data_IF_466509835960
#
_entry.id   IF_466509835960
#
_cell.length_a   1.000
_cell.length_b   1.000
_cell.length_c   1.000
_cell.angle_alpha   90.00
_cell.angle_beta   90.00
_cell.angle_gamma   90.00
#
_symmetry.space_group_name_H-M   'P 1'
#
loop_
_entity.id
_entity.type
_entity.pdbx_description
1 polymer ?
#
# COMPACT_ATOMS: atom_id res chain seq x y z
N UNK A 1 8.96 -7.95 5.47
CA UNK A 1 10.29 -8.87 5.78
C UNK A 1 10.41 -8.90 7.62
N UNK A 2 10.75 -10.38 8.10
CA UNK A 2 11.11 -10.56 8.91
C UNK A 2 12.28 -10.01 9.96
N UNK A 3 12.37 -9.10 10.81
CA UNK A 3 14.06 -8.63 10.69
C UNK A 3 14.46 -9.09 12.69
N UNK A 4 15.60 -9.63 12.69
CA UNK A 4 16.18 -10.51 14.16
C UNK A 4 17.44 -10.23 14.36
N UNK A 5 17.79 -9.34 14.92
CA UNK A 5 19.60 -9.83 15.69
C UNK A 5 19.70 -9.17 14.32
N UNK A 6 19.78 -7.44 14.02
CA UNK A 6 20.18 -6.88 13.29
C UNK A 6 20.00 -7.58 11.34
N UNK A 7 19.26 -8.79 11.61
CA UNK A 7 19.62 -9.58 10.08
C UNK A 7 17.99 -9.55 9.55
N UNK A 8 17.92 -10.25 8.32
CA UNK A 8 16.50 -10.68 7.80
C UNK A 8 16.48 -11.95 7.65
N UNK A 9 15.64 -12.52 8.71
CA UNK A 9 14.91 -13.93 9.05
C UNK A 9 14.44 -14.51 7.67
N UNK A 10 13.20 -13.84 7.24
CA UNK A 10 12.59 -14.43 6.24
C UNK A 10 11.83 -12.54 5.63
N UNK A 11 11.86 -12.88 4.30
CA UNK A 11 11.54 -11.94 3.50
C UNK A 11 10.80 -12.62 2.00
N UNK A 12 9.84 -11.81 1.51
CA UNK A 12 9.41 -11.55 -0.15
C UNK A 12 9.53 -10.05 -0.66
N UNK A 13 9.89 -10.69 -1.76
CA UNK A 13 9.51 -9.23 -3.01
C UNK A 13 9.19 -9.70 -3.83
N UNK A 14 7.80 -8.91 -3.66
CA UNK A 14 7.17 -8.58 -4.95
C UNK A 14 6.77 -7.35 -5.96
N UNK A 15 6.75 -7.69 -7.64
CA UNK A 15 6.62 -6.31 -8.15
C UNK A 15 4.81 -6.22 -8.32
N UNK A 16 4.58 -5.42 -7.13
CA UNK A 16 3.10 -5.22 -6.81
C UNK A 16 3.65 -3.55 -6.11
N UNK A 17 3.28 -2.67 -6.52
CA UNK A 17 3.55 -1.65 -5.59
C UNK A 17 2.40 -0.60 -6.18
N UNK A 18 2.70 0.88 -6.07
CA UNK A 18 1.82 1.98 -6.11
C UNK A 18 1.87 2.17 -7.69
N UNK A 19 2.38 1.92 -9.08
CA UNK A 19 2.37 2.10 -10.27
C UNK A 19 1.30 0.83 -10.48
N UNK A 20 1.23 -0.10 -9.78
CA UNK A 20 0.12 -1.34 -10.46
C UNK A 20 -0.99 -0.78 -9.50
N UNK A 21 -1.04 -0.16 -8.60
CA UNK A 21 -2.36 0.38 -7.84
C UNK A 21 -3.15 1.74 -9.20
N UNK A 22 -2.37 2.71 -9.75
CA UNK A 22 -2.19 3.47 -10.68
C UNK A 22 -2.25 2.84 -12.12
N UNK A 23 -1.98 1.52 -12.60
CA UNK A 23 -2.27 0.88 -13.54
C UNK A 23 -4.02 0.00 -13.67
N UNK A 24 -4.20 -0.33 -11.93
CA UNK A 24 -5.60 -1.13 -11.82
C UNK A 24 -6.76 0.14 -11.73
N UNK A 25 -6.90 0.84 -11.49
CA UNK A 25 -7.44 2.29 -11.57
C UNK A 25 -7.67 2.47 -12.67
N UNK A 26 -6.62 2.80 -14.14
CA UNK A 26 -6.82 3.07 -15.16
C UNK A 26 -7.22 1.75 -16.33
N UNK A 27 -6.96 0.85 -15.71
CA UNK A 27 -8.43 -0.25 -16.24
C UNK A 27 -9.30 -0.60 -15.82
N UNK A 28 -9.83 0.42 -14.45
CA UNK A 28 -10.96 -0.12 -14.15
C UNK A 28 -12.17 1.41 -14.80
N UNK A 29 -11.24 2.32 -14.78
CA UNK A 29 -11.56 3.54 -15.80
C UNK A 29 -12.26 2.99 -17.27
N UNK A 30 -11.27 2.43 -17.78
CA UNK A 30 -11.34 2.11 -19.41
C UNK A 30 -12.59 0.70 -18.89
N UNK A 31 -12.63 -0.32 -18.29
CA UNK A 31 -14.00 -1.06 -18.18
C UNK A 31 -15.27 -0.90 -17.94
N UNK A 32 -15.02 0.26 -16.80
CA UNK A 32 -16.65 0.42 -16.06
C UNK A 32 -17.31 1.67 -16.86
N UNK A 33 -16.35 2.68 -16.74
CA UNK A 33 -16.97 4.08 -17.56
C UNK A 33 -16.89 3.95 -18.84
N UNK A 34 -16.08 3.21 -19.16
CA UNK A 34 -15.54 3.56 -20.77
C UNK A 34 -14.81 5.06 -21.21
N UNK A 35 -14.15 5.19 -20.05
CA UNK A 35 -13.33 6.56 -19.86
C UNK A 35 -11.69 6.34 -19.89
N UNK A 36 -10.98 6.66 -20.79
CA UNK A 36 -9.57 6.70 -20.80
C UNK A 36 -8.91 7.82 -19.84
N UNK A 37 -8.19 7.68 -19.48
CA UNK A 37 -7.49 8.79 -18.35
C UNK A 37 -5.82 7.99 -18.06
N UNK A 38 -5.28 9.24 -17.78
CA UNK A 38 -3.54 8.36 -17.92
C UNK A 38 -3.58 8.54 -16.28
N UNK A 39 -1.67 8.24 -16.20
CA UNK A 39 -1.18 7.84 -14.67
C UNK A 39 -1.60 8.75 -13.84
N UNK A 40 -0.96 9.59 -14.55
CA UNK A 40 -1.32 11.50 -13.05
C UNK A 40 -2.61 11.21 -12.95
N UNK A 41 -3.80 10.99 -13.61
CA UNK A 41 -5.21 10.95 -13.27
C UNK A 41 -5.60 9.76 -12.41
N UNK A 42 -4.87 8.65 -12.38
CA UNK A 42 -5.25 7.53 -11.88
C UNK A 42 -4.37 7.35 -10.47
N UNK A 43 -3.21 8.38 -10.38
CA UNK A 43 -2.49 8.74 -8.94
C UNK A 43 -3.57 9.93 -8.08
N UNK A 44 -4.01 10.82 -8.99
CA UNK A 44 -4.52 11.66 -8.19
C UNK A 44 -6.12 11.00 -7.68
N UNK A 45 -6.57 10.02 -8.12
CA UNK A 45 -7.74 9.75 -7.63
C UNK A 45 -7.25 8.33 -6.21
N UNK A 46 -6.28 7.89 -6.62
CA UNK A 46 -5.70 6.90 -5.56
C UNK A 46 -5.08 7.59 -4.41
N UNK A 47 -4.82 8.84 -4.56
CA UNK A 47 -4.06 9.91 -3.35
C UNK A 47 -5.70 10.11 -2.75
N UNK A 48 -6.39 10.35 -3.36
CA UNK A 48 -7.65 11.60 -2.70
C UNK A 48 -8.60 10.49 -2.29
N UNK A 49 -8.96 9.60 -3.07
CA UNK A 49 -10.20 8.24 -2.70
C UNK A 49 -9.83 7.27 -2.40
N UNK A 50 -8.67 6.56 -2.81
CA UNK A 50 -8.37 5.45 -3.17
C UNK A 50 -8.45 4.83 -1.98
N UNK A 51 -8.89 3.45 -1.53
CA UNK A 51 -9.48 2.80 -0.64
C UNK A 51 -8.87 1.08 -0.41
N UNK A 52 -7.93 0.72 -0.04
CA UNK A 52 -7.98 -0.81 0.18
C UNK A 52 -8.80 -1.66 1.13
N UNK A 53 -9.30 -0.63 1.54
CA UNK A 53 -11.10 -1.19 2.89
C UNK A 53 -11.79 -0.45 2.81
N UNK A 54 -13.46 -0.81 2.87
CA UNK A 54 -14.72 -0.44 3.43
C UNK A 54 -14.34 1.08 4.13
N UNK A 55 -14.79 1.86 3.76
CA UNK A 55 -14.95 3.36 4.27
C UNK A 55 -16.01 3.00 5.05
N UNK A 56 -16.39 3.81 6.10
CA UNK A 56 -17.99 3.79 6.59
C UNK A 56 -18.57 4.80 5.64
N UNK A 57 -18.03 5.83 5.60
CA UNK A 57 -18.53 6.72 4.40
C UNK A 57 -18.35 6.96 3.22
N UNK A 58 -18.89 6.75 1.90
CA UNK A 58 -18.36 6.85 0.49
C UNK A 58 -17.71 7.98 -0.30
N UNK A 59 -16.57 8.22 -0.40
CA UNK A 59 -16.44 9.70 -0.80
C UNK A 59 -16.07 9.66 -2.54
N UNK A 60 -16.56 11.01 -2.96
CA UNK A 60 -16.16 10.94 -4.70
C UNK A 60 -15.28 12.09 -5.33
N UNK A 61 -15.29 11.78 -6.19
CA UNK A 61 -14.13 12.90 -6.78
C UNK A 61 -14.77 12.47 -8.60
N UNK A 62 -14.55 13.69 -9.06
CA UNK A 62 -14.89 14.22 -10.43
C UNK A 62 -13.78 13.74 -11.11
N UNK A 63 -13.55 12.71 -12.05
CA UNK A 63 -12.59 12.41 -13.19
C UNK A 63 -13.18 12.80 -14.38
N UNK A 64 -12.29 13.61 -14.75
CA UNK A 64 -12.14 14.09 -16.43
C UNK A 64 -11.08 13.05 -17.26
N UNK A 65 -11.63 12.53 -18.85
CA UNK A 65 -11.11 11.94 -19.25
C UNK A 65 -11.36 12.25 -20.39
N UNK A 66 -11.08 10.80 -21.33
CA UNK A 66 -11.26 10.72 -23.02
C UNK A 66 -12.48 9.58 -23.11
N UNK A 67 -13.60 10.20 -23.69
CA UNK A 67 -14.44 8.64 -23.45
C UNK A 67 -14.44 7.99 -24.85
N UNK A 68 -14.03 6.70 -24.62
CA UNK A 68 -13.82 5.64 -25.71
C UNK A 68 -14.74 5.24 -27.06
N UNK A 69 -16.09 5.58 -26.29
CA UNK A 69 -17.25 5.53 -27.66
C UNK A 69 -16.99 6.42 -28.14
N UNK A 70 -16.76 7.95 -27.83
CA UNK A 70 -17.54 9.43 -28.43
C UNK A 70 -15.93 9.77 -28.77
N UNK A 71 -15.12 9.93 -28.56
CA UNK A 71 -13.51 10.02 -28.56
C UNK A 71 -13.54 11.17 -27.88
N UNK A 72 -14.54 12.05 -27.21
CA UNK A 72 -14.65 13.71 -26.36
C UNK A 72 -14.58 13.53 -25.50
N UNK A 73 -13.71 14.98 -24.73
CA UNK A 73 -13.74 14.63 -23.27
C UNK A 73 -14.99 14.42 -22.56
N UNK A 74 -15.24 13.77 -21.15
CA UNK A 74 -16.57 13.03 -20.45
C UNK A 74 -15.63 12.97 -18.85
N UNK A 75 -16.80 13.57 -18.34
CA UNK A 75 -16.46 14.07 -16.73
C UNK A 75 -17.33 12.89 -16.33
N UNK A 76 -16.92 12.12 -15.16
CA UNK A 76 -17.89 11.07 -14.20
C UNK A 76 -17.18 10.87 -12.97
N UNK A 77 -18.52 10.70 -11.99
CA UNK A 77 -18.30 11.11 -10.50
C UNK A 77 -17.84 9.58 -10.10
N UNK A 78 -16.80 9.46 -9.78
CA UNK A 78 -16.42 8.28 -9.24
C UNK A 78 -16.15 8.35 -7.63
N UNK A 79 -16.93 6.96 -7.27
CA UNK A 79 -16.75 6.51 -5.63
C UNK A 79 -15.62 5.73 -4.84
N UNK A 80 -15.21 6.25 -3.49
CA UNK A 80 -14.37 5.29 -3.47
C UNK A 80 -14.63 3.81 -3.36
N UNK A 81 -15.81 3.29 -3.20
CA UNK A 81 -16.58 2.27 -3.68
C UNK A 81 -15.66 1.23 -4.57
N UNK A 82 -15.66 2.15 -5.93
CA UNK A 82 -15.13 1.74 -6.92
C UNK A 82 -13.65 1.88 -7.33
N UNK A 83 -12.75 2.36 -6.25
CA UNK A 83 -11.99 2.69 -6.05
C UNK A 83 -10.70 0.82 -4.98
N UNK A 84 -11.87 0.92 -4.53
CA UNK A 84 -11.82 -0.54 -3.45
C UNK A 84 -11.96 -1.48 -4.41
N UNK A 85 -12.74 -1.31 -5.18
CA UNK A 85 -13.27 -2.74 -6.36
C UNK A 85 -11.91 -3.07 -7.04
N UNK A 86 -11.68 -1.77 -7.81
CA UNK A 86 -10.47 -1.62 -8.71
C UNK A 86 -9.24 -2.11 -8.01
N UNK A 87 -8.64 -1.34 -6.54
CA UNK A 87 -7.63 -2.00 -6.02
C UNK A 87 -8.03 -3.45 -5.35
N UNK A 88 -8.69 -4.61 -5.11
CA UNK A 88 -8.79 -5.59 -4.77
C UNK A 88 -7.81 -6.94 -5.21
N UNK A 89 -7.50 -6.58 -6.40
CA UNK A 89 -6.61 -7.82 -6.87
C UNK A 89 -5.32 -7.02 -6.37
N UNK A 90 -4.36 -6.40 -6.81
CA UNK A 90 -3.26 -5.43 -6.55
C UNK A 90 -3.04 -5.66 -4.40
N UNK A 91 -4.15 -5.37 -3.82
CA UNK A 91 -3.77 -5.22 -2.51
C UNK A 91 -4.16 -6.99 -1.90
N UNK A 92 -4.67 -7.44 -2.49
CA UNK A 92 -4.57 -8.97 -2.11
C UNK A 92 -3.61 -9.48 -2.52
N UNK A 93 -2.84 -9.30 -3.06
CA UNK A 93 -1.19 -10.52 -4.05
C UNK A 93 -0.28 -9.67 -2.92
N UNK A 94 -0.41 -8.32 -2.19
CA UNK A 94 0.21 -7.75 -1.20
C UNK A 94 0.25 -8.57 0.21
N UNK A 95 -1.29 -8.90 0.44
CA UNK A 95 -1.71 -9.60 1.63
C UNK A 95 -1.18 -11.08 1.65
N UNK A 96 -1.28 -11.87 0.19
CA UNK A 96 -0.53 -13.39 0.09
C UNK A 96 1.05 -13.26 0.49
N UNK A 97 1.52 -12.47 -0.33
CA UNK A 97 3.06 -12.30 0.39
C UNK A 97 2.99 -11.71 1.49
N UNK A 98 2.51 -11.14 2.17
CA UNK A 98 2.41 -11.18 4.21
C UNK A 98 2.01 -12.43 4.44
N UNK A 99 1.27 -13.05 4.24
CA UNK A 99 0.56 -14.30 4.58
C UNK A 99 2.17 -15.55 4.55
N UNK A 100 3.04 -15.37 3.04
CA UNK A 100 3.38 -16.29 2.85
C UNK A 100 4.64 -16.47 3.47
N UNK A 101 4.90 -14.75 3.92
CA UNK A 101 6.22 -14.39 4.46
C UNK A 101 5.77 -15.01 6.21
N UNK A 102 4.95 -14.89 6.92
CA UNK A 102 4.55 -15.46 7.88
C UNK A 102 4.38 -16.93 8.34
N UNK A 103 4.02 -17.35 7.29
CA UNK A 103 4.22 -18.90 7.27
C UNK A 103 5.49 -19.53 6.96
N UNK A 104 6.38 -18.73 6.55
CA UNK A 104 7.80 -19.71 6.69
C UNK A 104 8.66 -18.82 7.87
N UNK A 105 8.20 -17.65 8.88
CA UNK A 105 8.34 -17.50 10.22
C UNK A 105 8.81 -18.72 10.93
N UNK A 106 10.29 -18.74 11.72
CA UNK A 106 10.48 -19.74 12.62
C UNK A 106 8.97 -19.65 13.53
N UNK A 107 8.87 -20.18 14.44
CA UNK A 107 7.59 -20.36 15.45
C UNK A 107 7.68 -19.60 16.70
N UNK A 108 9.26 -19.02 17.15
CA UNK A 108 10.14 -18.30 18.40
C UNK A 108 9.64 -16.77 18.01
N UNK A 109 9.64 -16.81 16.65
CA UNK A 109 9.29 -15.39 16.00
C UNK A 109 8.07 -15.06 15.55
N UNK A 110 7.41 -15.69 14.85
CA UNK A 110 6.45 -15.99 14.73
C UNK A 110 5.33 -15.31 15.79
N UNK A 111 5.39 -15.55 17.22
CA UNK A 111 5.12 -15.34 18.60
C UNK A 111 5.03 -13.71 19.36
N UNK A 112 6.36 -13.35 18.60
CA UNK A 112 7.01 -11.57 18.99
C UNK A 112 5.91 -11.09 17.48
N UNK A 113 6.09 -11.71 16.88
CA UNK A 113 4.98 -10.58 15.56
C UNK A 113 3.76 -10.54 16.34
N UNK A 114 3.28 -11.52 16.54
CA UNK A 114 1.73 -11.42 16.81
C UNK A 114 1.56 -10.67 18.34
N UNK A 115 2.38 -10.43 19.04
CA UNK A 115 2.58 -9.38 19.97
C UNK A 115 2.29 -8.12 19.75
N UNK A 116 3.75 -7.95 19.17
CA UNK A 116 4.39 -6.47 18.43
C UNK A 116 3.62 -6.06 17.36
N UNK A 117 2.88 -6.75 16.19
CA UNK A 117 2.22 -6.34 15.58
C UNK A 117 3.62 -6.11 14.17
N UNK A 118 2.86 -6.07 12.63
CA UNK A 118 3.61 -5.74 11.40
C UNK A 118 3.56 -3.83 11.22
N UNK A 119 4.77 -3.91 10.74
CA UNK A 119 5.01 -2.71 10.59
C UNK A 119 4.97 -2.10 9.05
N UNK A 120 4.22 -1.00 8.59
CA UNK A 120 3.86 -0.77 7.25
C UNK A 120 5.14 0.87 7.27
N UNK A 121 5.43 0.81 5.76
CA UNK A 121 6.53 1.83 5.10
C UNK A 121 6.31 1.91 3.68
N UNK A 122 6.98 3.04 3.78
CA UNK A 122 7.12 3.79 1.96
C UNK A 122 5.51 3.96 1.74
N UNK A 123 5.52 4.78 0.59
CA UNK A 123 4.45 5.92 -0.20
C UNK A 123 3.21 5.17 -0.09
N UNK A 124 3.44 3.58 -0.55
CA UNK A 124 2.03 2.98 -1.12
C UNK A 124 1.86 2.72 0.64
N UNK A 125 2.07 2.22 1.42
CA UNK A 125 1.33 2.26 2.89
C UNK A 125 0.09 3.14 3.11
N UNK A 126 0.38 4.53 2.58
CA UNK A 126 -0.41 5.61 2.91
C UNK A 126 -2.08 5.51 2.17
N UNK A 127 -2.03 3.96 1.41
CA UNK A 127 -3.13 3.65 0.75
C UNK A 127 -4.09 3.40 1.63
N UNK A 128 -5.64 4.21 1.64
CA UNK A 128 -6.42 4.35 3.18
C UNK A 128 -7.12 2.76 3.39
N UNK A 129 -7.05 2.04 4.94
CA UNK A 129 -7.59 0.98 4.55
C UNK A 129 -6.71 -0.05 4.66
N UNK A 130 -5.66 -0.19 4.17
CA UNK A 130 -4.55 -1.02 3.73
C UNK A 130 -4.00 -1.46 5.11
N UNK A 131 -3.81 -0.91 6.67
CA UNK A 131 -3.64 -0.97 8.01
C UNK A 131 -4.67 -2.39 8.05
N UNK A 132 -6.20 -1.89 8.00
CA UNK A 132 -7.24 -2.90 8.38
C UNK A 132 -7.53 -3.87 7.30
N UNK A 133 -7.33 -3.89 6.46
CA UNK A 133 -7.05 -5.13 5.53
C UNK A 133 -6.39 -5.73 5.87
N UNK A 134 -5.01 -5.77 6.15
CA UNK A 134 -3.87 -6.74 6.19
C UNK A 134 -4.35 -7.19 7.88
N UNK A 135 -4.87 -6.37 8.77
CA UNK A 135 -4.95 -6.74 10.39
C UNK A 135 -6.15 -7.57 10.00
N UNK A 136 -7.38 -7.32 9.54
CA UNK A 136 -8.40 -8.23 8.95
C UNK A 136 -7.56 -9.94 8.67
N UNK A 137 -7.20 -9.87 7.80
CA UNK A 137 -6.76 -11.01 7.17
C UNK A 137 -5.71 -11.89 7.75
N UNK A 138 -4.76 -10.84 8.19
CA UNK A 138 -3.44 -11.80 9.31
C UNK A 138 -3.80 -12.35 10.60
N UNK A 139 -4.88 -11.59 10.99
CA UNK A 139 -5.30 -11.38 12.33
C UNK A 139 -4.16 -10.91 13.31
N UNK A 140 -3.15 -10.27 13.20
CA UNK A 140 -1.84 -9.26 13.37
C UNK A 140 -2.18 -7.74 13.36
N UNK A 141 -2.17 -7.10 14.60
CA UNK A 141 -2.01 -5.65 14.53
C UNK A 141 -1.00 -4.68 13.75
N UNK A 142 -1.42 -4.42 12.57
CA UNK A 142 -0.72 -3.81 11.58
C UNK A 142 -0.82 -2.41 11.89
N UNK A 143 0.38 -1.19 11.98
CA UNK A 143 0.53 -0.01 11.84
C UNK A 143 1.63 0.45 10.52
N UNK A 144 1.24 1.96 10.06
CA UNK A 144 2.20 2.51 9.27
C UNK A 144 2.82 3.40 10.24
N UNK A 145 4.44 3.30 9.86
CA UNK A 145 5.25 4.32 10.68
C UNK A 145 5.01 5.52 10.61
N UNK A 146 5.02 6.48 11.78
CA UNK A 146 5.28 8.18 11.36
C UNK A 146 5.33 8.54 10.06
N UNK A 147 6.56 8.28 10.09
CA UNK A 147 7.07 8.93 8.72
C UNK A 147 7.60 7.97 7.42
N UNK A 148 6.69 7.19 7.05
CA UNK A 148 6.53 6.39 6.04
C UNK A 148 7.35 6.43 4.53
N UNK A 149 7.05 7.20 4.29
CA UNK A 149 7.90 8.10 2.90
C UNK A 149 9.28 8.39 3.55
N UNK A 150 9.91 9.16 4.29
CA UNK A 150 11.34 8.93 4.77
C UNK A 150 12.13 8.30 5.25
N UNK A 151 11.21 7.17 6.02
CA UNK A 151 11.84 5.99 6.85
C UNK A 151 13.17 5.12 6.33
N UNK A 152 12.84 5.26 5.01
CA UNK A 152 14.36 4.35 4.66
C UNK A 152 15.67 5.40 4.22
N UNK A 153 15.30 6.50 3.88
CA UNK A 153 16.21 7.82 3.83
C UNK A 153 16.83 8.01 5.36
N UNK A 154 16.06 8.19 6.05
CA UNK A 154 16.06 8.02 7.49
C UNK A 154 17.24 6.83 8.23
N UNK A 155 16.35 5.67 8.14
CA UNK A 155 17.34 4.51 8.54
C UNK A 155 18.47 4.65 8.09
N UNK A 156 18.92 4.42 6.23
CA UNK A 156 19.85 4.63 5.82
C UNK A 156 21.02 5.77 6.31
N UNK A 157 20.66 7.01 6.59
CA UNK A 157 21.86 8.03 7.33
C UNK A 157 21.89 7.29 8.38
N UNK A 158 20.89 6.84 9.84
CA UNK A 158 21.39 6.73 10.89
C UNK A 158 22.56 5.30 11.32
N UNK A 159 22.40 4.49 10.12
CA UNK A 159 23.29 3.02 9.62
C UNK A 159 24.31 3.78 9.35
N UNK A 160 24.40 4.94 8.78
CA UNK A 160 25.95 5.23 8.30
C UNK A 160 26.65 5.81 9.70
N UNK A 161 25.78 6.73 10.09
CA UNK A 161 26.40 7.12 11.98
C UNK A 161 26.79 6.49 12.64
N UNK A 162 26.31 5.61 12.80
CA UNK A 162 26.22 3.86 13.11
C UNK A 162 27.95 3.14 12.99
N UNK A 163 27.92 3.24 11.67
CA UNK A 163 28.67 2.99 11.40
C UNK A 163 30.48 3.57 12.01
N UNK A 164 30.30 4.82 11.21
CA UNK A 164 30.84 6.07 11.82
C UNK A 164 31.13 6.08 13.63
N UNK A 165 31.36 5.51 14.41
CA UNK A 165 30.92 5.48 15.96
C UNK A 165 30.59 6.04 16.37
N UNK A 166 29.22 6.94 15.88
CA UNK A 166 28.75 7.57 17.31
C UNK A 166 28.76 7.12 18.59
N UNK A 167 29.04 7.15 19.32
CA UNK A 167 28.99 6.95 21.02
C UNK A 167 28.11 8.24 21.45
N UNK A 168 26.42 8.10 21.91
CA UNK A 168 25.95 8.84 22.39
C UNK A 168 26.90 9.22 24.00
N UNK A 169 27.21 10.79 23.68
CA UNK A 169 27.86 11.00 24.98
C UNK A 169 25.92 11.21 25.75
N UNK A 170 26.33 10.89 26.50
CA UNK A 170 25.03 10.58 27.55
C UNK A 170 24.63 12.39 27.89
#
# INVERSE_FOLDING_TARGET
AVISLGGTVVSASIKIAGDDFDEALVRYMRKKHNLLIGERTAEDIKIKIGSAYKRPEPDYMDVRGRNLVTGLPKTVKVSSEETEEALKEPTLQIVEAIHGVLERTPPELAADIADRGIVLTGGGSLLRGLEELISERTGINTMTAEDPMTAVAIGTGKYVEFLGGYKDEI
#
